data_IF_825675830950
#
_entry.id   IF_825675830950
#
_cell.length_a   1.000
_cell.length_b   1.000
_cell.length_c   1.000
_cell.angle_alpha   90.00
_cell.angle_beta   90.00
_cell.angle_gamma   90.00
#
_symmetry.space_group_name_H-M   'P 1'
#
loop_
_entity.id
_entity.type
_entity.pdbx_description
1 polymer ?
#
# COMPACT_ATOMS: atom_id res chain seq x y z
N UNK A 1 -44.07 -6.39 20.34
CA UNK A 1 -44.32 -5.28 21.34
C UNK A 1 -44.93 -4.57 21.10
N UNK A 2 -45.69 -4.21 22.45
CA UNK A 2 -47.20 -2.73 22.51
C UNK A 2 -46.28 -1.75 23.72
N UNK A 3 -45.82 -0.86 22.92
CA UNK A 3 -45.67 0.19 23.64
C UNK A 3 -46.47 1.22 24.57
N UNK A 4 -47.73 1.05 23.85
CA UNK A 4 -48.80 2.46 23.82
C UNK A 4 -50.35 1.55 23.69
N UNK A 5 -51.00 2.29 24.64
CA UNK A 5 -52.37 1.80 24.66
C UNK A 5 -52.96 1.20 22.91
N UNK A 6 -53.88 -0.30 22.87
CA UNK A 6 -53.84 -0.61 22.15
C UNK A 6 -54.66 0.29 20.54
N UNK A 7 -55.58 1.54 21.20
CA UNK A 7 -56.02 2.38 20.36
C UNK A 7 -54.78 3.43 19.63
N UNK A 8 -54.11 3.54 19.98
CA UNK A 8 -53.18 4.78 19.38
C UNK A 8 -52.17 3.72 18.55
N UNK A 9 -51.91 2.28 18.85
CA UNK A 9 -50.50 1.42 18.19
C UNK A 9 -51.76 1.08 16.81
N UNK A 10 -53.08 1.09 16.73
CA UNK A 10 -53.84 0.56 15.86
C UNK A 10 -54.03 2.06 14.59
N UNK A 11 -53.61 3.08 15.68
CA UNK A 11 -53.58 4.46 14.44
C UNK A 11 -52.70 4.63 14.32
N UNK A 12 -51.14 4.26 14.35
CA UNK A 12 -50.15 4.27 14.07
C UNK A 12 -49.91 3.45 12.71
N UNK A 13 -50.49 2.16 13.54
CA UNK A 13 -50.48 1.08 12.30
C UNK A 13 -51.21 1.12 10.98
N UNK A 14 -52.34 1.87 10.90
CA UNK A 14 -53.00 2.60 9.79
C UNK A 14 -52.93 3.11 9.43
N UNK A 15 -51.84 4.42 9.71
CA UNK A 15 -51.58 5.48 9.02
C UNK A 15 -50.10 5.19 8.73
N UNK A 16 -49.10 3.99 9.26
CA UNK A 16 -48.33 3.54 8.26
C UNK A 16 -48.17 2.56 7.55
N UNK A 17 -49.87 2.14 6.81
CA UNK A 17 -50.12 1.02 6.17
C UNK A 17 -49.37 1.40 5.02
N UNK A 18 -49.37 2.30 4.33
CA UNK A 18 -49.08 2.64 2.84
C UNK A 18 -47.62 3.06 2.68
N UNK A 19 -47.01 3.51 3.92
CA UNK A 19 -45.55 3.59 4.09
C UNK A 19 -45.20 4.54 4.23
N UNK A 20 -45.98 5.44 4.05
CA UNK A 20 -45.57 7.41 4.01
C UNK A 20 -46.58 7.92 5.02
N UNK A 21 -46.15 8.73 5.99
CA UNK A 21 -46.58 9.31 6.86
C UNK A 21 -46.98 10.73 6.57
N UNK A 22 -48.21 11.67 6.26
CA UNK A 22 -48.41 12.65 5.90
C UNK A 22 -48.24 13.72 6.41
N UNK A 23 -48.48 14.59 6.67
CA UNK A 23 -47.98 15.77 7.83
C UNK A 23 -49.40 15.71 8.31
N UNK A 24 -50.83 15.54 8.15
CA UNK A 24 -51.68 15.28 8.52
C UNK A 24 -52.07 14.24 9.20
N UNK A 25 -51.66 13.18 9.31
CA UNK A 25 -51.84 12.13 10.05
C UNK A 25 -50.80 11.92 11.41
N UNK A 26 -49.21 12.88 10.30
CA UNK A 26 -48.93 13.57 12.54
C UNK A 26 -49.33 14.02 13.04
N UNK A 27 -49.87 15.18 12.33
CA UNK A 27 -50.85 16.31 13.74
C UNK A 27 -52.04 15.44 14.05
N UNK A 28 -52.09 14.46 13.53
CA UNK A 28 -53.34 13.64 14.00
C UNK A 28 -53.02 12.81 15.32
N UNK A 29 -51.64 11.89 14.96
CA UNK A 29 -51.20 11.33 16.06
C UNK A 29 -50.82 11.89 17.08
N UNK A 30 -49.98 12.77 16.67
CA UNK A 30 -49.49 14.39 17.79
C UNK A 30 -50.69 14.53 19.02
N UNK A 31 -51.34 14.61 18.33
CA UNK A 31 -53.17 15.82 19.65
C UNK A 31 -53.38 14.30 19.77
N UNK A 32 -53.58 12.73 19.43
CA UNK A 32 -53.99 11.95 20.33
C UNK A 32 -53.12 11.14 21.09
N UNK A 33 -51.76 11.62 20.55
CA UNK A 33 -50.60 10.79 21.66
C UNK A 33 -50.56 12.40 22.83
N UNK A 34 -51.00 13.43 22.98
CA UNK A 34 -51.39 14.31 23.60
C UNK A 34 -52.11 14.04 24.91
N UNK A 35 -53.87 13.76 24.09
CA UNK A 35 -54.81 13.59 24.97
C UNK A 35 -54.85 12.35 26.08
N UNK A 36 -53.67 11.18 25.58
CA UNK A 36 -53.54 9.84 25.98
C UNK A 36 -52.45 10.43 27.23
N UNK A 37 -51.84 11.81 27.21
CA UNK A 37 -50.76 12.00 28.62
C UNK A 37 -49.30 11.08 27.72
N UNK A 38 -49.41 11.12 26.65
CA UNK A 38 -47.54 10.70 25.98
C UNK A 38 -46.89 11.39 26.03
N UNK A 39 -45.49 11.21 25.98
CA UNK A 39 -44.50 12.33 25.84
C UNK A 39 -44.64 12.69 24.70
N UNK A 40 -44.25 13.40 23.74
CA UNK A 40 -44.66 13.90 22.59
C UNK A 40 -43.05 14.07 21.84
N UNK A 41 -42.56 14.09 22.47
CA UNK A 41 -40.62 13.75 21.95
C UNK A 41 -40.16 12.71 21.86
N UNK A 42 -41.08 11.75 22.99
CA UNK A 42 -40.68 10.07 23.22
C UNK A 42 -41.53 9.52 21.79
N UNK A 43 -43.05 10.17 21.60
CA UNK A 43 -43.50 10.21 20.51
C UNK A 43 -43.35 9.77 19.30
N UNK A 44 -42.53 11.11 18.64
CA UNK A 44 -41.95 10.98 17.70
C UNK A 44 -40.90 10.32 17.24
N UNK A 45 -39.74 9.79 18.30
CA UNK A 45 -38.49 9.00 18.10
C UNK A 45 -39.52 7.34 17.69
N UNK A 46 -40.39 7.24 18.08
CA UNK A 46 -41.19 6.21 17.97
C UNK A 46 -41.60 6.03 16.86
N UNK A 47 -42.48 6.91 16.63
CA UNK A 47 -42.96 6.80 15.08
C UNK A 47 -41.78 7.22 14.24
N UNK A 48 -41.21 7.60 14.33
CA UNK A 48 -40.00 7.88 12.93
C UNK A 48 -39.11 6.24 12.75
N UNK A 49 -38.88 5.79 14.27
CA UNK A 49 -38.22 4.52 14.09
C UNK A 49 -38.89 3.38 13.65
N UNK A 50 -40.21 3.64 14.23
CA UNK A 50 -41.69 3.00 12.86
C UNK A 50 -42.01 2.73 11.39
N UNK A 51 -41.68 4.27 11.40
CA UNK A 51 -42.10 4.84 9.74
C UNK A 51 -40.76 4.36 8.94
N UNK A 52 -39.74 4.06 9.85
CA UNK A 52 -37.97 3.41 8.86
C UNK A 52 -38.28 2.05 9.36
N UNK A 53 -38.59 1.01 10.53
CA UNK A 53 -38.70 -0.41 9.94
C UNK A 53 -39.96 -0.48 9.05
N UNK A 54 -40.54 0.12 8.66
CA UNK A 54 -41.61 -0.29 7.79
C UNK A 54 -41.51 0.29 6.32
N UNK A 55 -40.51 1.06 6.24
CA UNK A 55 -39.92 1.78 4.83
C UNK A 55 -39.01 0.35 4.36
N UNK A 56 -38.41 -0.04 5.69
CA UNK A 56 -37.24 -1.39 5.04
C UNK A 56 -37.46 -2.35 4.85
N UNK A 57 -39.10 -2.95 5.42
CA UNK A 57 -39.59 -4.26 5.16
C UNK A 57 -40.42 -3.95 3.70
N UNK A 58 -40.57 -2.64 3.47
CA UNK A 58 -41.26 -2.59 1.98
C UNK A 58 -40.11 -2.79 1.05
N UNK A 59 -38.96 -2.62 1.40
CA UNK A 59 -37.86 -2.49 -0.01
C UNK A 59 -37.14 -3.80 0.58
N UNK A 60 -37.09 -4.75 0.62
CA UNK A 60 -36.56 -6.29 1.07
C UNK A 60 -37.24 -7.43 0.00
N UNK A 61 -37.10 -6.76 -1.08
CA UNK A 61 -36.74 -7.82 -2.12
C UNK A 61 -35.93 -6.54 -3.10
N UNK A 62 -34.66 -7.59 -3.76
CA UNK A 62 -33.24 -6.35 -3.19
C UNK A 62 -33.21 -5.58 -4.34
N UNK A 63 -33.38 -4.43 -3.70
CA UNK A 63 -32.63 -3.56 -4.84
C UNK A 63 -32.24 -1.93 -3.69
N UNK A 64 -30.69 -2.22 -3.37
CA UNK A 64 -30.36 -1.19 -3.03
C UNK A 64 -30.96 -0.40 -3.38
N UNK A 65 -31.04 1.06 -2.75
CA UNK A 65 -30.70 2.59 -3.02
C UNK A 65 -29.75 2.79 -2.97
N UNK A 66 -29.03 3.50 -4.17
CA UNK A 66 -27.81 3.72 -4.10
C UNK A 66 -27.03 4.45 -3.19
N UNK A 67 -26.37 4.32 -2.13
CA UNK A 67 -25.74 4.92 -1.97
C UNK A 67 -25.12 5.85 -2.40
N UNK A 68 -24.57 7.09 -2.50
CA UNK A 68 -24.14 7.89 -3.11
C UNK A 68 -22.65 7.81 -2.99
N UNK A 69 -22.16 6.47 -4.21
CA UNK A 69 -20.48 6.28 -4.37
C UNK A 69 -20.18 7.66 -5.13
N UNK A 70 -19.31 8.76 -4.10
CA UNK A 70 -18.79 9.63 -4.69
C UNK A 70 -17.38 8.91 -5.23
N UNK A 71 -17.54 8.09 -6.42
CA UNK A 71 -16.63 7.02 -7.39
C UNK A 71 -15.70 8.51 -7.92
N UNK A 72 -14.64 8.70 -7.52
CA UNK A 72 -13.85 9.05 -8.04
C UNK A 72 -14.42 9.25 -9.80
N UNK A 73 -14.13 10.66 -10.54
CA UNK A 73 -14.09 10.32 -12.14
C UNK A 73 -14.50 9.09 -12.86
N UNK A 74 -16.13 9.32 -12.59
CA UNK A 74 -16.75 7.82 -13.03
C UNK A 74 -16.69 8.21 -15.00
N UNK A 75 -15.68 7.44 -15.77
CA UNK A 75 -15.37 7.44 -17.02
C UNK A 75 -16.66 6.97 -17.81
N UNK A 76 -17.80 8.01 -18.31
CA UNK A 76 -18.19 7.39 -19.69
C UNK A 76 -17.92 7.01 -20.74
N UNK A 77 -18.55 6.28 -21.54
CA UNK A 77 -18.59 6.05 -22.80
C UNK A 77 -18.15 6.87 -23.89
N UNK A 78 -17.30 7.67 -24.93
CA UNK A 78 -17.50 8.63 -25.66
C UNK A 78 -18.52 8.43 -26.17
N UNK A 79 -18.34 7.31 -26.79
CA UNK A 79 -19.64 7.09 -27.75
C UNK A 79 -20.96 6.81 -27.60
N UNK A 80 -21.38 6.30 -26.69
CA UNK A 80 -22.44 5.86 -25.75
C UNK A 80 -23.23 6.74 -24.38
N UNK A 81 -22.62 7.23 -24.26
CA UNK A 81 -22.79 7.74 -22.60
C UNK A 81 -22.70 6.55 -21.68
N UNK A 82 -22.63 5.08 -21.76
CA UNK A 82 -22.55 4.14 -20.19
C UNK A 82 -21.70 4.20 -19.37
N UNK A 83 -21.52 3.67 -18.66
CA UNK A 83 -20.39 3.86 -17.50
C UNK A 83 -19.38 2.68 -17.97
N UNK A 84 -18.12 3.34 -18.34
CA UNK A 84 -17.47 2.12 -18.64
C UNK A 84 -16.55 1.98 -17.55
N UNK A 85 -16.41 0.37 -17.44
CA UNK A 85 -15.80 -0.05 -16.54
C UNK A 85 -14.42 0.02 -16.95
N UNK A 86 -13.46 0.10 -15.39
CA UNK A 86 -12.08 0.38 -15.58
C UNK A 86 -11.20 -0.63 -16.38
N UNK A 87 -9.91 -0.34 -17.36
CA UNK A 87 -9.18 -0.98 -18.23
C UNK A 87 -10.03 -1.77 -19.27
N UNK A 88 -11.60 -1.79 -19.59
CA UNK A 88 -12.31 -2.49 -20.80
C UNK A 88 -11.40 -1.93 -21.75
N UNK A 89 -11.07 -2.59 -22.70
CA UNK A 89 -10.55 -2.09 -23.99
C UNK A 89 -12.15 -2.17 -25.18
N UNK A 90 -13.14 -2.58 -24.63
CA UNK A 90 -14.31 -2.41 -25.94
C UNK A 90 -15.61 -1.93 -24.64
N UNK A 91 -16.20 -0.89 -25.26
CA UNK A 91 -17.64 -0.68 -24.27
C UNK A 91 -18.62 -1.59 -24.68
N UNK A 92 -19.08 -2.34 -22.97
CA UNK A 92 -20.09 -3.56 -23.49
C UNK A 92 -21.29 -3.34 -24.17
N UNK A 93 -21.72 -2.01 -23.87
CA UNK A 93 -23.12 -1.56 -24.58
C UNK A 93 -23.00 -1.12 -26.08
N UNK A 94 -22.01 -0.46 -26.29
CA UNK A 94 -21.53 -0.02 -27.99
C UNK A 94 -20.60 -0.86 -28.92
N UNK A 95 -19.74 -1.18 -28.19
CA UNK A 95 -19.05 -2.29 -28.76
C UNK A 95 -18.21 -1.50 -28.98
N UNK A 96 -17.64 0.13 -28.84
CA UNK A 96 -16.68 0.78 -28.93
C UNK A 96 -15.32 0.78 -28.73
N UNK A 97 -14.06 0.91 -29.42
CA UNK A 97 -12.85 0.48 -28.65
C UNK A 97 -12.07 1.39 -28.36
N UNK A 98 -12.13 1.72 -27.25
CA UNK A 98 -11.27 2.74 -26.37
C UNK A 98 -9.63 2.84 -26.64
N UNK A 99 -9.95 3.70 -27.20
CA UNK A 99 -7.72 4.21 -27.73
C UNK A 99 -7.20 5.24 -27.65
N UNK A 100 -7.88 5.78 -26.48
CA UNK A 100 -7.12 7.01 -25.73
C UNK A 100 -7.88 6.92 -24.33
N UNK A 101 -7.56 5.60 -23.50
CA UNK A 101 -7.70 6.17 -21.67
C UNK A 101 -6.51 6.89 -21.67
N UNK A 102 -6.19 8.55 -21.27
CA UNK A 102 -5.63 9.21 -20.56
C UNK A 102 -4.92 9.08 -19.27
N UNK A 103 -3.53 8.35 -19.66
CA UNK A 103 -2.94 7.92 -18.54
C UNK A 103 -2.72 9.01 -17.32
N UNK A 104 -3.08 8.57 -16.09
CA UNK A 104 -3.86 9.73 -15.01
C UNK A 104 -2.46 10.07 -14.70
N UNK A 105 -2.60 11.72 -15.59
CA UNK A 105 -1.84 12.97 -14.90
C UNK A 105 -1.40 12.80 -13.89
N UNK A 106 -1.50 12.71 -13.15
CA UNK A 106 -0.78 12.32 -11.45
C UNK A 106 0.46 11.74 -11.07
N UNK A 107 0.27 10.39 -12.03
CA UNK A 107 1.36 9.35 -12.29
C UNK A 107 2.45 9.85 -13.08
N UNK A 108 2.05 10.43 -13.94
CA UNK A 108 3.25 11.46 -14.91
C UNK A 108 4.14 12.32 -14.14
N UNK A 109 3.19 13.36 -13.65
CA UNK A 109 4.00 14.14 -12.53
C UNK A 109 4.86 13.50 -11.51
N UNK A 110 4.24 12.17 -10.58
CA UNK A 110 5.43 12.12 -9.87
C UNK A 110 6.38 11.20 -10.37
N UNK A 111 6.35 10.44 -11.78
CA UNK A 111 7.87 10.30 -12.76
C UNK A 111 8.85 11.28 -12.94
N UNK A 112 7.85 12.33 -13.85
CA UNK A 112 8.93 13.39 -14.38
C UNK A 112 9.53 14.35 -13.04
N UNK A 113 8.94 14.35 -11.83
CA UNK A 113 9.48 15.16 -10.96
C UNK A 113 10.57 14.46 -9.90
N UNK A 114 10.46 12.91 -10.02
CA UNK A 114 11.93 12.08 -9.86
C UNK A 114 12.68 12.16 -10.66
N UNK A 115 12.47 12.29 -12.14
CA UNK A 115 13.21 12.13 -13.08
C UNK A 115 14.25 13.92 -13.03
N UNK A 116 13.41 14.74 -12.81
CA UNK A 116 13.80 16.48 -12.46
C UNK A 116 14.92 16.23 -10.90
N UNK A 117 14.43 15.64 -9.80
CA UNK A 117 15.17 15.35 -8.65
C UNK A 117 16.99 15.06 -9.08
N UNK A 118 16.83 13.60 -10.10
CA UNK A 118 17.79 13.08 -10.36
C UNK A 118 18.77 13.78 -11.59
N UNK A 119 18.12 14.85 -12.51
CA UNK A 119 19.00 15.88 -13.38
C UNK A 119 19.50 16.48 -12.50
N UNK A 120 19.29 16.88 -11.06
CA UNK A 120 20.13 17.59 -9.92
C UNK A 120 21.33 16.78 -9.44
N UNK A 121 22.00 15.67 -9.93
CA UNK A 121 22.59 14.81 -9.08
C UNK A 121 23.83 15.26 -10.23
N UNK A 122 24.17 16.12 -9.02
CA UNK A 122 26.00 16.55 -9.02
C UNK A 122 26.97 14.89 -9.61
N UNK A 123 27.42 14.35 -10.58
CA UNK A 123 28.38 13.54 -10.94
C UNK A 123 29.87 13.75 -9.81
N UNK A 124 29.95 14.00 -9.14
CA UNK A 124 31.56 13.79 -8.28
C UNK A 124 31.73 12.56 -7.64
N UNK A 125 32.11 11.61 -8.66
CA UNK A 125 32.91 10.80 -8.31
C UNK A 125 34.31 10.55 -7.80
N UNK A 126 34.18 10.30 -6.55
CA UNK A 126 35.84 10.23 -5.79
C UNK A 126 36.86 9.07 -6.19
N UNK A 127 36.90 9.38 -7.56
CA UNK A 127 38.46 8.49 -7.74
C UNK A 127 39.55 8.28 -6.85
N UNK A 128 39.29 6.97 -5.77
CA UNK A 128 40.08 6.51 -5.03
C UNK A 128 41.28 6.19 -5.27
N UNK A 129 42.21 6.86 -5.52
CA UNK A 129 43.77 7.21 -5.45
C UNK A 129 43.90 6.24 -4.69
N UNK A 130 44.32 4.44 -5.25
CA UNK A 130 45.19 3.28 -4.17
C UNK A 130 46.54 2.77 -4.71
N UNK A 131 47.21 4.15 -4.15
CA UNK A 131 48.68 4.09 -4.56
C UNK A 131 49.46 3.18 -3.57
N UNK A 132 49.17 1.43 -3.29
CA UNK A 132 49.63 1.58 -1.97
C UNK A 132 51.11 0.69 -2.17
N UNK A 133 52.60 1.83 -1.99
CA UNK A 133 53.82 1.86 -1.55
C UNK A 133 53.69 -0.13 -0.92
N UNK A 134 54.33 -0.78 -1.41
CA UNK A 134 54.32 -2.02 -0.21
C UNK A 134 55.99 -2.32 0.08
N UNK A 135 56.06 -1.69 1.32
CA UNK A 135 57.70 -1.96 2.09
C UNK A 135 57.96 -2.78 2.66
N UNK A 136 58.86 -3.45 2.68
CA UNK A 136 60.04 -4.89 3.05
C UNK A 136 59.09 -5.02 4.46
N UNK A 137 58.62 -4.23 5.39
CA UNK A 137 58.75 -4.22 6.45
C UNK A 137 57.23 -5.18 6.90
N UNK A 138 56.33 -4.45 5.86
CA UNK A 138 54.92 -4.80 5.22
C UNK A 138 55.02 -6.75 4.95
N UNK A 139 56.38 -6.99 4.19
CA UNK A 139 56.13 -8.30 3.90
C UNK A 139 56.77 -9.55 4.68
N UNK A 140 57.60 -9.06 5.83
CA UNK A 140 57.76 -9.51 6.98
C UNK A 140 57.03 -10.31 7.86
N UNK A 141 55.84 -8.97 8.04
CA UNK A 141 54.48 -8.99 9.06
C UNK A 141 53.57 -9.62 8.27
N UNK A 142 53.35 -9.80 7.16
CA UNK A 142 52.19 -10.81 6.07
C UNK A 142 53.04 -12.63 6.27
N UNK A 143 54.30 -12.28 6.54
CA UNK A 143 54.75 -13.46 6.55
C UNK A 143 54.83 -14.26 7.66
N UNK A 144 54.58 -13.58 8.93
CA UNK A 144 54.67 -14.25 10.49
C UNK A 144 52.88 -13.87 10.96
N UNK A 145 52.58 -13.40 10.40
CA UNK A 145 50.96 -12.65 11.12
C UNK A 145 49.75 -12.84 9.76
N UNK A 146 50.06 -14.18 8.76
CA UNK A 146 49.06 -14.04 7.49
C UNK A 146 47.97 -14.07 8.33
N UNK A 147 48.13 -15.11 9.09
CA UNK A 147 46.65 -15.73 9.91
C UNK A 147 46.16 -14.74 10.23
N UNK A 148 46.68 -14.02 11.44
CA UNK A 148 46.00 -13.04 12.03
C UNK A 148 45.44 -11.76 11.64
N UNK A 149 46.41 -11.40 9.97
CA UNK A 149 45.68 -10.62 9.03
C UNK A 149 44.83 -10.83 8.28
N UNK A 150 44.40 -12.02 8.19
CA UNK A 150 43.31 -12.88 7.27
C UNK A 150 42.26 -12.35 8.23
N UNK A 151 42.05 -13.02 9.62
CA UNK A 151 41.55 -12.76 10.47
C UNK A 151 40.64 -11.37 10.54
N UNK A 152 41.65 -10.59 10.95
CA UNK A 152 41.34 -8.76 11.00
C UNK A 152 40.80 -8.19 9.86
N UNK A 153 41.07 -8.28 8.51
CA UNK A 153 40.92 -8.50 7.54
C UNK A 153 38.84 -8.64 7.32
N UNK A 154 39.18 -10.46 7.68
CA UNK A 154 37.92 -10.82 7.36
C UNK A 154 36.42 -10.27 8.12
N UNK A 155 36.96 -10.22 9.38
CA UNK A 155 36.04 -9.53 10.23
C UNK A 155 35.90 -7.86 9.74
N UNK A 156 37.05 -7.05 10.13
CA UNK A 156 36.66 -6.04 9.13
C UNK A 156 36.12 -6.10 7.53
N UNK A 157 36.04 -7.14 6.76
CA UNK A 157 35.07 -7.22 5.69
C UNK A 157 33.18 -7.42 6.44
N UNK A 158 33.47 -8.24 7.06
CA UNK A 158 32.46 -8.30 7.39
C UNK A 158 31.91 -7.16 8.00
N UNK A 159 32.07 -6.89 9.64
CA UNK A 159 31.84 -5.20 8.96
C UNK A 159 31.62 -3.96 8.42
N UNK A 160 32.35 -4.15 7.37
CA UNK A 160 31.83 -3.25 5.64
C UNK A 160 30.71 -3.45 5.80
N UNK A 161 30.98 -4.57 5.03
CA UNK A 161 29.22 -5.50 4.30
C UNK A 161 27.80 -4.91 5.62
N UNK A 162 28.07 -4.95 6.36
CA UNK A 162 27.13 -4.36 7.77
C UNK A 162 26.33 -2.86 7.51
N UNK A 163 27.08 -2.52 7.10
CA UNK A 163 26.90 -0.76 6.84
C UNK A 163 26.19 -0.39 5.68
N UNK A 164 25.36 0.26 6.29
CA UNK A 164 23.85 0.68 5.13
C UNK A 164 24.68 1.22 3.88
N UNK A 165 23.63 1.07 2.32
CA UNK A 165 24.41 2.05 1.63
C UNK A 165 24.64 3.61 1.78
N UNK A 166 25.58 3.66 1.11
CA UNK A 166 26.31 5.35 0.73
C UNK A 166 24.62 5.75 -0.22
N UNK A 167 24.41 7.21 0.55
CA UNK A 167 23.07 7.64 0.68
C UNK A 167 23.19 9.06 -0.24
N UNK A 168 23.15 9.59 -1.08
CA UNK A 168 23.32 11.35 -1.26
C UNK A 168 22.30 11.80 -1.10
N UNK A 169 22.50 13.32 -0.80
CA UNK A 169 21.15 14.23 -0.50
C UNK A 169 20.42 14.52 -1.49
N UNK A 170 20.92 13.88 -2.90
CA UNK A 170 19.74 13.50 -3.99
C UNK A 170 18.93 12.55 -3.86
N UNK A 171 19.77 11.64 -3.27
CA UNK A 171 18.92 10.15 -2.87
C UNK A 171 17.79 10.28 -2.06
N UNK A 172 18.15 11.12 -0.90
CA UNK A 172 17.24 11.49 0.02
C UNK A 172 16.40 12.08 -0.08
N UNK A 173 16.33 13.21 -1.00
CA UNK A 173 15.32 13.80 -1.53
C UNK A 173 14.16 13.52 -2.30
N UNK A 174 14.40 12.54 -2.81
CA UNK A 174 14.08 11.54 -3.64
C UNK A 174 13.41 9.99 -2.93
N UNK A 175 13.56 10.13 -1.54
CA UNK A 175 13.05 8.58 -0.62
C UNK A 175 11.95 9.75 -0.27
N UNK A 176 12.23 10.96 -0.16
CA UNK A 176 11.24 11.37 1.04
C UNK A 176 10.11 12.20 0.12
N UNK A 177 10.27 12.20 -1.43
CA UNK A 177 9.49 12.67 -2.44
C UNK A 177 8.51 11.28 -2.74
N UNK A 178 9.23 10.13 -2.71
CA UNK A 178 8.13 8.88 -2.91
C UNK A 178 7.47 8.79 -1.83
N UNK A 179 7.84 8.85 -0.34
CA UNK A 179 7.13 8.69 0.60
C UNK A 179 5.97 9.38 1.06
N UNK A 180 6.22 10.82 0.86
CA UNK A 180 5.23 12.00 0.87
C UNK A 180 4.16 11.92 -0.10
N UNK A 181 4.67 11.82 -1.43
CA UNK A 181 3.85 11.73 -2.73
C UNK A 181 2.22 10.96 -2.24
N UNK A 182 0.83 12.00 -2.50
CA UNK A 182 0.10 11.83 -2.29
C UNK A 182 -0.56 10.40 -3.09
N UNK A 183 -0.80 9.28 -2.44
CA UNK A 183 -1.30 8.47 -2.85
C UNK A 183 -3.07 7.84 -3.60
N UNK A 184 -3.32 8.06 -4.74
CA UNK A 184 -4.33 8.44 -5.29
C UNK A 184 -5.65 7.49 -4.86
N UNK A 185 -6.80 8.05 -5.05
CA UNK A 185 -7.96 7.77 -4.44
C UNK A 185 -8.92 6.76 -5.31
N UNK A 186 -8.15 6.97 -7.00
CA UNK A 186 -9.31 6.17 -7.71
C UNK A 186 -8.76 4.10 -7.96
N UNK A 187 -9.74 3.47 -8.04
CA UNK A 187 -9.31 2.04 -8.16
C UNK A 187 -8.30 2.44 -9.07
N UNK A 188 -7.82 2.54 -10.71
CA UNK A 188 -7.10 2.88 -11.78
C UNK A 188 -5.77 3.11 -11.84
N UNK A 189 -5.65 4.38 -10.70
CA UNK A 189 -4.17 5.18 -10.39
C UNK A 189 -3.71 4.20 -9.24
N UNK A 190 -4.45 3.48 -8.57
CA UNK A 190 -4.03 2.76 -7.69
C UNK A 190 -3.50 1.81 -7.84
N UNK A 191 -4.12 0.69 -8.91
CA UNK A 191 -3.30 -0.30 -10.01
C UNK A 191 -2.16 0.19 -10.46
N UNK A 192 -2.60 1.38 -11.23
CA UNK A 192 -1.11 1.86 -12.59
C UNK A 192 -0.05 2.10 -11.45
N UNK A 193 -0.33 3.02 -10.16
CA UNK A 193 1.28 2.99 -9.69
C UNK A 193 1.48 1.97 -9.10
N UNK A 194 0.58 0.78 -8.32
CA UNK A 194 1.07 -0.48 -7.85
C UNK A 194 2.38 -1.04 -8.56
N UNK A 195 1.48 -1.21 -9.76
CA UNK A 195 2.05 -2.02 -10.82
C UNK A 195 3.43 -1.34 -11.13
N UNK A 196 3.56 -0.24 -11.35
CA UNK A 196 5.04 0.88 -11.96
C UNK A 196 5.83 0.51 -10.93
N UNK A 197 5.51 0.96 -9.63
CA UNK A 197 6.21 1.18 -8.00
C UNK A 197 6.83 -0.66 -7.70
N UNK A 198 6.19 -1.69 -7.97
CA UNK A 198 6.28 -2.96 -7.81
C UNK A 198 7.54 -3.45 -8.76
N UNK A 199 7.20 -3.09 -10.08
CA UNK A 199 8.25 -3.02 -11.24
C UNK A 199 9.61 -2.29 -10.88
N UNK A 200 9.74 -1.86 -10.27
CA UNK A 200 10.82 -0.96 -9.46
C UNK A 200 11.84 -2.42 -8.51
N UNK A 201 10.84 -3.16 -7.78
CA UNK A 201 12.08 -3.92 -6.76
C UNK A 201 12.51 -4.68 -7.55
N UNK A 202 13.83 -5.13 -7.59
CA UNK A 202 14.38 -6.12 -8.06
C UNK A 202 14.85 -7.12 -7.59
N UNK A 203 14.99 -8.10 -7.49
CA UNK A 203 15.79 -9.61 -7.01
C UNK A 203 17.05 -9.35 -6.89
N UNK A 204 18.14 -9.64 -5.64
CA UNK A 204 19.63 -9.36 -5.76
C UNK A 204 20.27 -11.09 -6.09
N UNK A 205 21.15 -10.46 -6.44
CA UNK A 205 22.01 -12.62 -6.40
C UNK A 205 23.09 -12.44 -5.24
N UNK A 206 23.19 -13.60 -4.92
CA UNK A 206 24.07 -13.65 -4.17
C UNK A 206 25.47 -13.63 -4.54
N UNK A 207 26.32 -13.64 -5.27
CA UNK A 207 27.61 -13.16 -5.82
C UNK A 207 27.91 -11.59 -5.57
N UNK A 208 26.87 -10.72 -6.10
CA UNK A 208 27.38 -9.24 -5.82
C UNK A 208 26.43 -8.61 -4.23
N UNK A 209 25.88 -9.61 -3.31
CA UNK A 209 25.00 -9.16 -2.15
C UNK A 209 26.08 -7.86 -1.45
N UNK A 210 27.56 -8.12 -1.78
CA UNK A 210 28.05 -7.25 -0.91
C UNK A 210 28.80 -5.81 -1.59
N UNK A 211 28.32 -6.02 -3.06
CA UNK A 211 28.63 -4.62 -3.57
C UNK A 211 27.83 -3.39 -3.48
N UNK A 212 28.36 -2.12 -3.59
CA UNK A 212 27.92 -0.92 -2.91
C UNK A 212 26.59 -0.40 -3.61
N UNK A 213 26.36 -1.05 -4.86
CA UNK A 213 25.34 -1.24 -5.89
C UNK A 213 24.12 -1.85 -5.06
N UNK A 214 24.56 -3.45 -5.07
CA UNK A 214 23.50 -4.14 -4.39
C UNK A 214 22.78 -3.54 -3.09
N UNK A 215 23.55 -3.34 -2.28
CA UNK A 215 23.00 -2.27 -1.03
C UNK A 215 22.72 -0.97 -1.16
N UNK A 216 22.73 -0.61 -2.29
CA UNK A 216 21.53 1.04 -3.20
C UNK A 216 20.91 0.05 -3.27
N UNK A 217 20.56 -0.67 -4.35
CA UNK A 217 19.49 -1.71 -4.85
C UNK A 217 18.63 -2.15 -3.44
N UNK A 218 18.92 -3.00 -2.77
CA UNK A 218 18.04 -3.10 -2.00
C UNK A 218 17.75 -2.40 -0.86
N UNK A 219 18.06 -0.95 -0.46
CA UNK A 219 17.71 0.64 0.24
C UNK A 219 16.52 0.32 -0.51
N UNK A 220 16.44 0.87 -1.84
CA UNK A 220 15.86 1.46 -2.95
C UNK A 220 14.13 0.41 -3.04
N UNK A 221 14.87 -1.02 -2.63
CA UNK A 221 14.06 -2.27 -2.99
C UNK A 221 12.69 -1.79 -1.30
N UNK A 222 13.70 -1.48 -0.42
CA UNK A 222 12.47 -1.19 0.80
C UNK A 222 12.21 0.22 1.27
N UNK A 223 12.33 0.96 0.53
CA UNK A 223 11.60 1.96 0.39
C UNK A 223 10.05 1.72 -0.55
N UNK A 224 9.90 1.30 -1.68
CA UNK A 224 9.65 1.02 -2.76
C UNK A 224 8.49 0.28 -2.21
N UNK A 225 8.76 -0.96 -1.44
CA UNK A 225 7.96 -1.84 -1.03
C UNK A 225 7.06 -0.92 0.03
N UNK A 226 7.77 0.40 1.20
CA UNK A 226 7.19 0.99 2.49
C UNK A 226 6.08 1.21 1.20
N UNK A 227 6.38 2.19 0.06
CA UNK A 227 5.36 2.90 -0.81
C UNK A 227 4.41 2.47 -1.56
N UNK A 228 4.44 1.23 -1.43
CA UNK A 228 3.41 0.05 -1.98
C UNK A 228 2.65 -0.34 -0.78
N UNK A 229 3.14 -0.24 0.12
CA UNK A 229 2.14 -1.13 1.19
C UNK A 229 1.15 0.09 1.61
N UNK A 230 1.74 1.21 1.90
CA UNK A 230 1.12 2.86 1.69
C UNK A 230 -0.36 2.89 0.97
N UNK A 231 0.18 2.28 -0.67
CA UNK A 231 -0.84 1.96 -1.66
C UNK A 231 -2.21 1.04 -1.25
N UNK A 232 -1.15 0.01 -0.60
CA UNK A 232 -1.94 -1.21 -0.51
C UNK A 232 -3.38 -0.83 0.47
N UNK A 233 -2.27 0.22 1.87
CA UNK A 233 -3.88 0.17 2.76
C UNK A 233 -4.45 0.90 2.02
N UNK A 234 -4.57 2.59 1.07
CA UNK A 234 -5.17 2.96 0.18
C UNK A 234 -6.41 2.24 -0.39
N UNK A 235 -6.02 1.15 -1.18
CA UNK A 235 -6.22 0.06 -1.87
C UNK A 235 -7.69 -0.42 -1.15
N UNK A 236 -7.39 -0.93 0.07
CA UNK A 236 -8.12 -1.82 0.96
C UNK A 236 -9.02 -1.06 1.20
N UNK A 237 -9.16 0.38 1.30
CA UNK A 237 -10.29 1.10 1.79
C UNK A 237 -10.87 1.48 0.72
N UNK A 238 -10.08 1.35 -0.37
CA UNK A 238 -10.91 2.36 -1.80
C UNK A 238 -11.64 1.12 -2.30
N UNK A 239 -11.20 -0.35 -2.24
CA UNK A 239 -11.63 -1.76 -3.15
C UNK A 239 -12.83 -2.46 -2.21
N UNK A 240 -13.44 -1.73 -1.19
CA UNK A 240 -14.29 -3.10 -0.31
C UNK A 240 -15.15 -3.68 -1.08
N UNK A 241 -16.14 -2.52 -2.00
CA UNK A 241 -17.13 -3.49 -2.70
C UNK A 241 -16.86 -4.12 -4.18
N UNK A 242 -15.33 -4.25 -4.38
CA UNK A 242 -14.52 -5.35 -4.87
C UNK A 242 -13.95 -6.20 -4.80
N UNK A 243 -13.72 -7.33 -4.33
CA UNK A 243 -12.91 -8.40 -3.91
C UNK A 243 -12.41 -8.57 -4.97
N UNK A 244 -12.27 -8.76 -6.22
CA UNK A 244 -11.64 -9.54 -7.24
C UNK A 244 -10.45 -8.62 -7.40
N UNK A 245 -10.65 -7.29 -7.79
CA UNK A 245 -9.85 -6.54 -8.03
C UNK A 245 -8.90 -5.99 -6.35
N UNK A 246 -9.52 -6.09 -5.63
CA UNK A 246 -8.65 -6.37 -4.84
C UNK A 246 -7.68 -7.51 -4.13
N UNK A 247 -7.81 -8.41 -4.59
CA UNK A 247 -7.16 -9.66 -5.06
C UNK A 247 -6.06 -9.39 -5.52
N UNK A 248 -6.01 -8.84 -6.56
CA UNK A 248 -5.17 -8.61 -7.52
C UNK A 248 -3.95 -7.70 -7.31
N UNK A 249 -4.22 -6.68 -6.78
CA UNK A 249 -3.58 -6.23 -5.82
C UNK A 249 -2.68 -6.67 -4.48
N UNK A 250 -3.63 -7.31 -3.83
CA UNK A 250 -2.78 -8.25 -3.12
C UNK A 250 -1.75 -9.00 -3.77
N UNK A 251 -2.23 -9.42 -4.62
CA UNK A 251 -0.96 -10.59 -5.35
C UNK A 251 0.07 -9.86 -5.96
N UNK A 252 0.46 -8.56 -6.47
CA UNK A 252 1.08 -7.93 -6.62
C UNK A 252 2.06 -7.30 -5.17
N UNK A 253 1.28 -7.13 -4.40
CA UNK A 253 1.59 -6.82 -2.80
C UNK A 253 2.70 -7.61 -2.69
N UNK A 254 2.08 -8.96 -2.22
CA UNK A 254 2.52 -10.27 -1.68
C UNK A 254 4.18 -10.47 -2.70
N UNK A 255 4.20 -10.61 -3.94
CA UNK A 255 5.05 -10.57 -4.97
C UNK A 255 6.49 -9.61 -4.19
N UNK A 256 5.80 -8.09 -4.43
CA UNK A 256 7.29 -7.43 -3.75
C UNK A 256 7.47 -7.60 -2.98
N UNK A 257 6.34 -8.09 -1.61
CA UNK A 257 7.14 -8.61 -0.51
C UNK A 257 8.17 -9.78 -0.44
N UNK A 258 7.51 -10.92 -0.91
CA UNK A 258 8.44 -11.86 -0.82
C UNK A 258 10.08 -11.62 -1.91
N UNK A 259 9.94 -11.17 -2.65
CA UNK A 259 11.71 -10.21 -3.29
C UNK A 259 12.13 -9.53 -1.87
N UNK A 260 11.56 -8.46 -1.41
CA UNK A 260 12.53 -7.97 -0.31
C UNK A 260 12.80 -8.88 0.74
N UNK A 261 11.86 -10.01 1.10
CA UNK A 261 12.10 -10.72 2.07
C UNK A 261 13.17 -11.83 1.85
N UNK A 262 13.18 -11.89 0.50
CA UNK A 262 14.08 -13.30 0.08
C UNK A 262 15.68 -12.62 -0.30
N UNK A 263 15.54 -11.06 -0.79
CA UNK A 263 16.67 -10.31 -0.73
C UNK A 263 17.44 -10.51 0.64
N UNK A 264 16.64 -9.90 1.72
CA UNK A 264 16.69 -9.55 3.05
C UNK A 264 17.85 -11.27 3.38
N UNK A 265 16.95 -12.14 3.78
CA UNK A 265 17.18 -13.68 3.93
C UNK A 265 18.59 -13.37 3.21
N UNK A 266 19.06 -13.64 1.64
CA UNK A 266 20.18 -13.47 1.11
C UNK A 266 21.34 -13.13 1.94
N UNK A 267 21.08 -11.52 2.11
CA UNK A 267 22.31 -10.83 2.90
C UNK A 267 22.57 -12.08 4.10
N UNK A 268 21.65 -11.62 5.16
CA UNK A 268 21.76 -12.75 6.56
C UNK A 268 22.61 -13.98 6.07
N UNK A 269 22.16 -14.80 5.05
CA UNK A 269 22.50 -16.25 4.89
C UNK A 269 24.01 -15.84 4.56
N UNK A 270 24.73 -15.01 3.71
CA UNK A 270 25.89 -15.05 3.30
C UNK A 270 26.64 -14.59 4.29
N UNK A 271 26.38 -13.53 5.32
CA UNK A 271 26.74 -12.86 6.12
C UNK A 271 27.06 -14.35 7.27
N UNK A 272 25.98 -14.88 7.87
CA UNK A 272 26.09 -15.75 8.99
C UNK A 272 26.99 -17.29 8.04
N UNK A 273 27.05 -17.36 7.00
CA UNK A 273 28.17 -18.47 6.00
C UNK A 273 29.42 -17.99 6.39
N UNK A 274 29.70 -16.81 5.93
CA UNK A 274 31.05 -15.98 6.14
C UNK A 274 31.75 -16.18 7.74
N UNK A 275 30.84 -15.63 9.04
CA UNK A 275 30.97 -16.07 10.06
C UNK A 275 31.02 -17.03 10.42
N UNK A 276 30.28 -18.29 10.63
CA UNK A 276 30.82 -19.77 10.52
C UNK A 276 32.11 -20.16 9.71
N UNK A 277 32.85 -19.93 8.70
CA UNK A 277 33.69 -20.07 8.27
C UNK A 277 34.83 -19.66 8.58
N UNK A 278 34.76 -18.24 9.34
CA UNK A 278 35.70 -17.60 10.04
C UNK A 278 35.61 -18.34 11.26
N UNK A 279 34.72 -18.71 12.15
CA UNK A 279 34.47 -19.54 13.48
C UNK A 279 35.24 -21.06 13.57
N UNK A 280 34.92 -21.32 12.22
CA UNK A 280 35.64 -22.70 11.82
C UNK A 280 37.34 -22.87 11.72
N UNK A 281 37.46 -21.69 11.36
CA UNK A 281 38.76 -21.11 11.25
C UNK A 281 39.70 -20.98 12.48
N UNK A 282 39.02 -20.42 13.33
CA UNK A 282 39.69 -20.45 14.79
C UNK A 282 40.03 -21.76 15.68
N UNK A 283 38.88 -22.12 15.14
CA UNK A 283 38.91 -23.50 16.27
C UNK A 283 39.63 -24.69 15.40
N UNK A 284 40.00 -24.78 14.23
CA UNK A 284 41.03 -25.29 13.64
C UNK A 284 42.31 -24.79 13.58
N UNK A 285 42.82 -23.80 13.72
CA UNK A 285 43.90 -22.64 14.70
C UNK A 285 44.42 -23.01 15.54
N UNK A 286 43.21 -23.48 16.65
CA UNK A 286 43.65 -23.10 17.90
C UNK A 286 43.80 -24.64 18.59
N UNK A 287 43.62 -25.71 17.57
CA UNK A 287 43.73 -27.28 17.93
C UNK A 287 44.87 -27.68 17.48
N UNK A 288 45.38 -27.09 15.73
CA UNK A 288 46.74 -27.08 15.29
C UNK A 288 47.79 -26.34 16.37
N UNK A 289 47.22 -25.52 17.46
CA UNK A 289 48.47 -24.95 17.87
C UNK A 289 48.89 -25.60 19.55
N UNK A 290 47.82 -26.76 19.97
CA UNK A 290 48.09 -27.49 20.79
C UNK A 290 48.56 -28.87 20.44
#
# INVERSE_FOLDING_TARGET
MILYNEKIEKLIALALADGELTEKERQILFKKAETEGIDLDEFEIVLEARLFEKIKHKTQEPVAAPESDKFGDIKKCPACGAIAESFVTKCSDCGAEFRNIEVSGSIIRFFDKLDEIEATRSTGFYAQNTGSNIGLGTVLLWLFFWYILIFIKGIQLILATSKSAKWSTTDARKEEFVLNYPVPVSKENILEFLTISSSKINPVSYLTIFSEDTKYKNTWNKIWLKKIEQINSKASMSMKNDPKTYAEVLAIVEKARNITKENTKKVFHVLGAGAALILVFIICNAIAAT
#
